data_IF_104158381572
#
_entry.id   IF_104158381572
#
_cell.length_a   1.000
_cell.length_b   1.000
_cell.length_c   1.000
_cell.angle_alpha   90.00
_cell.angle_beta   90.00
_cell.angle_gamma   90.00
#
_symmetry.space_group_name_H-M   'P 1'
#
loop_
_entity.id
_entity.type
_entity.pdbx_description
1 polymer ?
#
# COMPACT_ATOMS: atom_id res chain seq x y z
N UNK A 1 17.64 13.50 11.40
CA UNK A 1 16.37 13.49 11.69
C UNK A 1 15.36 14.14 10.49
N UNK A 2 15.91 15.07 9.56
CA UNK A 2 15.26 15.72 8.10
C UNK A 2 15.50 14.58 7.33
N UNK A 3 16.26 13.71 7.23
CA UNK A 3 16.82 13.04 6.30
C UNK A 3 15.59 11.43 7.01
N UNK A 4 15.81 10.80 7.73
CA UNK A 4 14.90 9.98 8.50
C UNK A 4 13.63 10.16 8.01
N UNK A 5 12.89 10.92 8.31
CA UNK A 5 11.57 11.70 7.44
C UNK A 5 11.34 11.84 6.27
N UNK A 6 12.12 12.33 5.44
CA UNK A 6 12.15 11.93 4.32
C UNK A 6 12.28 10.49 3.67
N UNK A 7 12.83 9.67 3.60
CA UNK A 7 13.22 8.12 3.94
C UNK A 7 11.90 7.43 4.12
N UNK A 8 11.43 7.98 5.73
CA UNK A 8 10.06 6.98 5.90
C UNK A 8 9.25 7.63 5.09
N UNK A 9 8.90 9.12 4.46
CA UNK A 9 7.28 9.47 3.92
C UNK A 9 7.97 8.81 2.15
N UNK A 10 9.36 8.37 1.54
CA UNK A 10 9.33 8.18 0.51
C UNK A 10 9.13 6.28 0.52
N UNK A 11 9.28 5.89 1.53
CA UNK A 11 8.76 4.37 1.81
C UNK A 11 7.53 4.24 2.01
N UNK A 12 6.62 5.04 2.80
CA UNK A 12 5.39 5.31 3.15
C UNK A 12 4.67 5.32 1.39
N UNK A 13 4.81 6.31 0.51
CA UNK A 13 4.62 5.91 -0.76
C UNK A 13 4.86 4.84 -1.60
N UNK A 14 5.95 4.41 -1.37
CA UNK A 14 5.76 3.02 -2.17
C UNK A 14 5.06 1.87 -1.51
N UNK A 15 4.65 2.29 -0.28
CA UNK A 15 3.70 0.83 0.30
C UNK A 15 2.53 1.76 -0.17
N UNK A 16 2.09 2.86 0.09
CA UNK A 16 0.59 2.94 -0.29
C UNK A 16 0.54 2.39 -2.15
N UNK A 17 1.54 2.61 -3.03
CA UNK A 17 1.11 2.49 -4.40
C UNK A 17 1.05 0.66 -4.61
N UNK A 18 1.42 0.01 -3.35
CA UNK A 18 1.73 -1.07 -4.04
C UNK A 18 0.53 -2.18 -3.24
N UNK A 19 -0.52 -1.22 -2.09
CA UNK A 19 -1.90 -1.51 -1.62
C UNK A 19 -3.00 -2.10 -2.77
N UNK A 20 -3.42 -3.47 -3.06
CA UNK A 20 -4.26 -3.40 -3.70
C UNK A 20 -5.92 -4.01 -3.08
N UNK A 21 -6.94 -3.97 -3.47
CA UNK A 21 -8.12 -4.67 -2.63
C UNK A 21 -8.35 -6.23 -3.50
N UNK A 22 -8.34 -6.70 -2.80
CA UNK A 22 -8.76 -8.65 -3.03
C UNK A 22 -9.75 -9.02 -2.49
N UNK A 23 -10.42 -9.25 -2.53
CA UNK A 23 -11.71 -9.92 -1.43
C UNK A 23 -12.35 -8.92 -0.27
N UNK A 24 -12.59 -7.77 -0.64
CA UNK A 24 -12.54 -6.66 0.18
C UNK A 24 -11.55 -6.53 1.63
N UNK A 25 -9.94 -7.36 1.20
CA UNK A 25 -9.44 -6.82 2.12
C UNK A 25 -8.03 -6.02 1.11
N UNK A 26 -6.69 -5.23 1.73
CA UNK A 26 -6.19 -4.78 1.42
C UNK A 26 -4.88 -5.32 1.69
N UNK A 27 -4.44 -5.88 0.26
CA UNK A 27 -3.44 -6.70 0.54
C UNK A 27 -1.95 -5.95 -0.50
N UNK A 28 -0.94 -6.70 -0.38
CA UNK A 28 -0.16 -6.56 -0.78
C UNK A 28 0.71 -7.84 -1.58
N UNK A 29 1.09 -8.17 -2.63
CA UNK A 29 1.57 -9.19 -3.67
C UNK A 29 3.34 -9.47 -3.04
N UNK A 30 3.33 -10.84 -3.23
CA UNK A 30 4.84 -11.18 -2.42
C UNK A 30 5.68 -10.81 -3.38
N UNK A 31 5.55 -10.02 -4.92
CA UNK A 31 6.69 -9.76 -5.30
C UNK A 31 7.17 -7.92 -5.38
N UNK A 32 6.36 -7.75 -4.99
CA UNK A 32 6.30 -6.65 -4.20
C UNK A 32 6.48 -5.92 -2.99
N UNK A 33 6.22 -7.07 -2.07
CA UNK A 33 6.14 -7.43 -0.63
C UNK A 33 8.06 -7.51 -0.88
N UNK A 34 8.93 -8.33 -1.69
CA UNK A 34 9.97 -9.13 -1.70
C UNK A 34 10.50 -7.30 -1.86
N UNK A 35 10.43 -6.86 -2.94
CA UNK A 35 10.94 -5.46 -2.99
C UNK A 35 11.08 -4.46 -2.13
N UNK A 36 10.15 -4.39 -1.30
CA UNK A 36 9.80 -3.79 -0.26
C UNK A 36 10.90 -3.83 1.31
N UNK A 37 11.16 -5.11 1.17
CA UNK A 37 12.09 -5.82 2.12
C UNK A 37 13.27 -5.87 1.38
N UNK A 38 13.73 -5.71 0.50
CA UNK A 38 14.91 -5.83 -0.11
C UNK A 38 15.22 -7.05 -0.29
N UNK A 39 14.57 -7.75 -0.55
CA UNK A 39 14.92 -9.46 -0.52
C UNK A 39 14.33 -10.30 -1.59
N UNK A 40 14.56 -11.29 -2.40
CA UNK A 40 13.84 -11.98 -3.14
C UNK A 40 12.40 -12.80 -3.20
N UNK A 41 11.81 -12.63 -3.70
CA UNK A 41 10.76 -12.99 -3.73
C UNK A 41 10.68 -14.98 -3.14
N UNK A 42 11.56 -15.48 -3.90
CA UNK A 42 11.69 -16.57 -2.82
C UNK A 42 12.09 -17.01 -1.66
N UNK A 43 12.40 -16.10 -0.77
CA UNK A 43 12.77 -15.22 0.43
C UNK A 43 11.63 -15.28 1.00
N UNK A 44 10.71 -14.43 0.64
CA UNK A 44 9.48 -14.37 1.02
C UNK A 44 8.22 -15.69 1.27
N UNK A 45 8.57 -16.51 0.08
CA UNK A 45 7.95 -17.78 0.12
C UNK A 45 8.73 -18.82 0.89
N UNK A 46 10.18 -19.24 1.13
CA UNK A 46 10.89 -20.14 1.89
C UNK A 46 10.24 -19.15 3.67
N UNK A 47 9.82 -18.06 3.91
CA UNK A 47 9.44 -17.61 5.17
C UNK A 47 8.08 -17.98 5.77
N UNK A 48 7.22 -18.24 4.81
CA UNK A 48 6.17 -18.73 4.55
C UNK A 48 5.82 -20.14 4.65
N UNK A 49 6.69 -20.86 3.90
CA UNK A 49 6.83 -22.23 3.93
C UNK A 49 7.16 -22.85 5.06
N UNK A 50 8.30 -22.37 5.85
CA UNK A 50 8.72 -23.47 7.12
C UNK A 50 7.88 -22.17 7.83
N UNK A 51 7.04 -21.97 8.15
CA UNK A 51 6.13 -21.05 9.89
C UNK A 51 4.60 -20.82 9.22
N UNK A 52 4.07 -21.83 8.58
CA UNK A 52 3.10 -21.98 8.05
C UNK A 52 1.88 -21.37 9.33
N UNK A 53 2.09 -22.34 10.54
CA UNK A 53 1.41 -21.79 11.60
C UNK A 53 1.08 -20.04 12.09
N UNK A 54 1.78 -19.52 11.45
CA UNK A 54 1.82 -17.58 11.93
C UNK A 54 0.93 -17.47 10.62
N UNK A 55 0.75 -18.23 9.57
CA UNK A 55 0.51 -17.29 7.97
C UNK A 55 -1.23 -17.95 7.70
N UNK A 56 -1.67 -17.87 8.82
CA UNK A 56 -3.72 -18.26 8.37
C UNK A 56 -3.85 -17.56 7.39
N UNK A 57 -5.11 -17.70 6.60
CA UNK A 57 -5.52 -17.44 5.88
C UNK A 57 -6.17 -15.76 6.10
N UNK A 58 -6.07 -15.20 6.93
CA UNK A 58 -6.56 -13.94 7.05
C UNK A 58 -4.71 -12.97 7.09
N UNK A 59 -3.74 -13.71 7.18
CA UNK A 59 -2.35 -13.09 7.30
C UNK A 59 -1.98 -13.25 5.54
N UNK A 60 -2.51 -14.17 5.45
CA UNK A 60 -2.10 -14.61 4.02
C UNK A 60 -2.72 -15.40 3.03
N UNK A 61 -3.03 -15.35 2.04
CA UNK A 61 -3.52 -16.09 1.06
C UNK A 61 -3.08 -16.20 -0.11
N UNK A 62 -3.06 -17.24 -1.31
CA UNK A 62 -2.56 -17.42 -2.95
C UNK A 62 -3.69 -16.78 -3.68
N UNK A 63 -3.79 -16.25 -4.91
CA UNK A 63 -4.34 -16.08 -5.62
C UNK A 63 -5.26 -16.82 -6.66
N UNK A 64 -6.07 -16.80 -6.75
CA UNK A 64 -6.86 -17.93 -7.82
C UNK A 64 -6.43 -17.29 -9.65
N UNK A 65 -6.65 -18.13 -10.06
CA UNK A 65 -6.17 -18.23 -11.56
C UNK A 65 -7.25 -16.93 -12.16
N UNK A 66 -8.36 -16.58 -12.07
CA UNK A 66 -9.52 -15.59 -12.45
C UNK A 66 -8.82 -14.25 -11.62
N UNK A 67 -8.23 -14.20 -10.44
CA UNK A 67 -8.34 -12.91 -9.58
C UNK A 67 -6.44 -12.38 -10.24
N UNK A 68 -5.94 -13.34 -10.73
CA UNK A 68 -4.77 -12.65 -11.39
C UNK A 68 -4.87 -12.57 -12.91
N UNK A 69 -6.16 -13.46 -13.21
CA UNK A 69 -6.39 -12.74 -14.95
C UNK A 69 -6.88 -11.57 -14.55
N UNK A 70 -7.82 -10.73 -13.60
CA UNK A 70 -8.14 -9.66 -13.67
C UNK A 70 -7.10 -8.75 -13.51
N UNK A 71 -6.28 -9.14 -12.47
CA UNK A 71 -5.13 -8.12 -11.82
C UNK A 71 -4.35 -7.29 -13.39
N UNK A 72 -3.88 -8.50 -13.82
CA UNK A 72 -3.25 -8.25 -15.23
C UNK A 72 -3.93 -7.72 -16.12
N UNK A 73 -5.16 -7.61 -15.99
CA UNK A 73 -5.82 -6.66 -16.92
C UNK A 73 -5.85 -5.15 -16.75
N UNK A 74 -6.01 -4.87 -15.43
CA UNK A 74 -5.80 -3.81 -14.99
C UNK A 74 -4.70 -2.98 -14.41
N UNK A 75 -3.68 -3.80 -14.44
CA UNK A 75 -2.29 -3.03 -14.00
C UNK A 75 -0.91 -3.83 -15.05
N UNK A 76 -1.05 -3.18 -16.03
CA UNK A 76 0.07 -3.01 -16.99
C UNK A 76 1.39 -3.31 -17.13
N UNK A 77 2.25 -4.17 -15.62
CA UNK A 77 3.03 -4.21 -15.43
C UNK A 77 3.53 -4.92 -15.73
N UNK A 78 5.13 -4.97 -16.31
CA UNK A 78 5.67 -6.93 -16.52
C UNK A 78 6.10 -7.54 -16.12
N UNK A 79 5.95 -7.14 -14.13
CA UNK A 79 6.27 -7.76 -12.87
C UNK A 79 5.64 -9.05 -12.88
N UNK A 80 4.39 -9.24 -13.38
CA UNK A 80 3.59 -10.59 -13.14
C UNK A 80 4.16 -11.59 -13.87
N UNK A 81 5.68 -12.06 -13.60
CA UNK A 81 5.86 -13.05 -15.28
C UNK A 81 4.97 -14.20 -15.27
N UNK A 82 4.82 -14.31 -16.92
CA UNK A 82 4.04 -15.50 -17.08
C UNK A 82 4.63 -16.44 -16.90
N UNK A 83 6.08 -16.69 -16.54
CA UNK A 83 6.88 -18.01 -16.21
C UNK A 83 6.93 -18.45 -14.64
N UNK A 84 6.56 -17.33 -13.65
CA UNK A 84 5.84 -18.55 -12.36
C UNK A 84 5.10 -19.70 -12.48
N UNK A 85 5.21 -20.86 -12.37
CA UNK A 85 4.24 -22.24 -12.15
C UNK A 85 2.96 -21.87 -10.78
N UNK A 86 3.86 -21.28 -10.05
CA UNK A 86 3.01 -20.77 -8.45
C UNK A 86 1.81 -19.37 -8.33
N UNK A 87 1.39 -19.58 -7.77
CA UNK A 87 0.01 -18.17 -8.20
C UNK A 87 0.49 -17.76 -7.06
N UNK A 88 1.13 -15.93 -7.37
CA UNK A 88 0.77 -15.15 -6.15
C UNK A 88 0.44 -15.76 -5.06
N UNK A 89 1.44 -15.10 -3.86
CA UNK A 89 0.83 -15.43 -2.34
C UNK A 89 0.47 -13.27 -2.07
N UNK A 90 -0.77 -12.78 -1.60
CA UNK A 90 -0.82 -11.68 -1.03
C UNK A 90 -0.84 -11.86 0.69
N UNK A 91 -0.31 -10.62 0.98
CA UNK A 91 -0.17 -10.64 2.63
C UNK A 91 -1.04 -9.31 2.87
N UNK A 92 -1.45 -9.65 3.91
CA UNK A 92 -3.15 -8.78 4.44
C UNK A 92 -1.66 -7.68 5.27
N UNK A 93 -2.20 -6.40 6.08
CA UNK A 93 -1.38 -5.90 6.93
C UNK A 93 -0.90 -6.67 8.24
N UNK A 94 -1.62 -7.52 8.67
CA UNK A 94 -1.20 -8.70 9.64
C UNK A 94 -0.27 -9.86 9.16
N UNK A 95 -0.36 -10.07 7.90
CA UNK A 95 0.70 -10.98 7.29
C UNK A 95 2.13 -10.09 7.02
N UNK A 96 2.08 -8.59 6.89
CA UNK A 96 3.54 -7.98 7.02
C UNK A 96 4.12 -7.76 7.97
N UNK A 97 3.47 -7.95 8.85
CA UNK A 97 4.12 -7.83 10.10
C UNK A 97 4.82 -9.32 10.67
N UNK A 98 4.18 -10.17 10.62
CA UNK A 98 4.37 -11.47 10.65
C UNK A 98 6.24 -11.40 9.78
N UNK A 99 5.97 -11.34 8.60
CA UNK A 99 7.21 -11.20 7.69
C UNK A 99 7.98 -10.31 8.50
N UNK A 100 7.90 -9.46 8.63
CA UNK A 100 8.86 -8.34 9.69
C UNK A 100 9.57 -9.58 10.77
N UNK A 101 9.04 -10.13 11.59
CA UNK A 101 9.51 -10.72 12.63
C UNK A 101 10.57 -11.93 12.32
N UNK A 102 10.37 -12.59 10.56
CA UNK A 102 10.86 -13.51 10.51
C UNK A 102 12.38 -12.75 9.99
N UNK A 103 11.93 -12.24 9.04
CA UNK A 103 13.34 -11.40 7.93
C UNK A 103 14.14 -11.02 9.08
N UNK A 104 13.68 -10.19 9.96
CA UNK A 104 14.80 -9.32 11.50
C UNK A 104 15.90 -8.63 10.56
N UNK A 105 15.77 -8.05 9.53
CA UNK A 105 16.55 -6.86 9.16
C UNK A 105 16.62 -5.53 9.26
N UNK A 106 17.60 -4.74 9.37
CA UNK A 106 16.93 -3.31 9.41
C UNK A 106 16.08 -2.61 8.30
N UNK A 107 16.61 -2.95 7.05
CA UNK A 107 14.99 -2.67 6.25
C UNK A 107 14.06 -3.32 6.37
N UNK A 108 13.85 -4.78 7.25
CA UNK A 108 12.67 -5.35 7.45
C UNK A 108 11.96 -3.83 8.48
N UNK A 109 12.42 -3.52 9.13
CA UNK A 109 12.19 -2.60 10.94
C UNK A 109 11.84 -1.20 9.74
N UNK A 110 12.50 -0.24 9.58
CA UNK A 110 12.24 0.48 8.51
C UNK A 110 10.94 0.53 7.74
N UNK A 111 10.58 -0.83 6.56
CA UNK A 111 9.52 -1.06 6.13
C UNK A 111 7.90 -1.10 6.63
N UNK A 112 8.36 -1.60 8.15
CA UNK A 112 7.45 -2.17 8.64
C UNK A 112 6.86 -1.13 9.84
N UNK A 113 7.54 -0.15 9.72
CA UNK A 113 7.22 1.48 10.40
C UNK A 113 6.58 2.05 9.26
N UNK A 114 6.95 2.05 8.19
CA UNK A 114 6.55 2.65 6.38
C UNK A 114 4.57 2.12 7.01
N UNK A 115 4.93 0.66 6.23
CA UNK A 115 3.29 -0.27 6.73
C UNK A 115 2.56 0.43 7.53
N UNK A 116 2.52 0.45 9.13
CA UNK A 116 2.24 0.66 9.90
C UNK A 116 1.70 2.05 9.94
N UNK A 117 2.20 3.36 9.69
CA UNK A 117 1.76 4.42 9.22
C UNK A 117 1.13 4.44 7.86
N UNK A 118 1.27 4.06 6.82
CA UNK A 118 0.01 3.81 5.50
C UNK A 118 -1.28 3.16 6.20
N UNK A 119 -1.15 2.19 6.78
CA UNK A 119 -2.19 1.49 6.79
C UNK A 119 -3.47 1.95 7.97
N UNK A 120 -2.53 2.93 9.08
CA UNK A 120 -2.83 3.98 9.99
C UNK A 120 -4.04 5.11 9.30
N UNK A 121 -2.94 6.04 8.23
CA UNK A 121 -3.54 7.25 7.24
C UNK A 121 -4.72 6.23 6.59
N UNK A 122 -4.67 4.94 5.63
CA UNK A 122 -5.65 4.29 5.10
C UNK A 122 -7.28 3.94 5.93
N UNK A 123 -6.89 3.27 7.38
CA UNK A 123 -7.88 3.33 7.91
C UNK A 123 -8.84 4.75 8.52
N UNK A 124 -7.59 5.82 9.15
CA UNK A 124 -8.06 7.40 9.05
C UNK A 124 -9.09 7.64 8.16
N UNK A 125 -8.59 7.97 6.40
CA UNK A 125 -9.28 8.29 5.55
C UNK A 125 -10.67 7.69 5.32
N UNK A 126 -10.37 6.25 5.42
CA UNK A 126 -11.78 5.55 5.18
C UNK A 126 -13.47 5.83 6.41
N UNK A 127 -12.16 6.23 7.52
CA UNK A 127 -13.11 6.99 8.76
C UNK A 127 -13.70 7.91 8.35
N UNK A 128 -13.08 9.12 8.10
CA UNK A 128 -13.13 10.43 7.64
C UNK A 128 -14.24 10.47 6.45
N UNK A 129 -13.60 9.71 5.24
CA UNK A 129 -14.92 9.36 4.61
C UNK A 129 -16.20 9.34 4.68
N UNK A 130 -16.45 8.38 5.76
CA UNK A 130 -18.05 7.63 6.02
C UNK A 130 -18.44 8.96 6.93
N UNK A 131 -17.49 9.49 7.99
CA UNK A 131 -18.21 10.87 8.84
C UNK A 131 -18.57 11.90 7.99
N UNK A 132 -18.11 11.89 6.50
CA UNK A 132 -18.56 13.06 5.73
C UNK A 132 -19.76 12.78 4.91
N UNK A 133 -20.17 11.18 4.96
CA UNK A 133 -21.58 10.21 4.21
C UNK A 133 -22.50 10.70 4.95
N UNK A 134 -21.81 10.73 6.39
CA UNK A 134 -23.36 10.77 7.73
C UNK A 134 -23.64 11.82 7.73
N UNK A 135 -22.47 12.79 7.41
CA UNK A 135 -22.85 14.28 8.46
C UNK A 135 -21.93 15.58 7.47
N UNK A 136 -22.51 15.85 6.62
CA UNK A 136 -22.58 16.81 5.48
C UNK A 136 -22.35 17.98 6.34
N UNK A 137 -20.59 18.42 6.66
CA UNK A 137 -20.26 19.48 7.31
C UNK A 137 -18.91 20.01 6.49
N UNK A 138 -19.55 21.60 5.98
CA UNK A 138 -18.57 22.10 5.17
C UNK A 138 -17.11 22.89 5.59
N UNK A 139 -16.64 22.23 7.02
CA UNK A 139 -15.61 22.59 7.52
C UNK A 139 -14.95 21.49 7.28
N UNK A 140 -15.60 20.19 7.64
CA UNK A 140 -14.89 18.90 7.89
C UNK A 140 -14.33 18.68 6.25
N UNK A 141 -15.10 18.91 4.88
CA UNK A 141 -14.87 18.67 3.94
C UNK A 141 -13.68 19.54 3.32
N UNK A 142 -13.33 20.83 4.22
CA UNK A 142 -12.13 21.48 3.77
C UNK A 142 -10.84 20.67 4.61
N UNK A 143 -10.81 20.23 5.88
CA UNK A 143 -9.87 19.65 6.68
C UNK A 143 -9.64 18.23 6.02
N UNK A 144 -10.71 17.76 5.46
CA UNK A 144 -10.51 16.41 4.67
C UNK A 144 -9.73 16.48 3.49
N UNK A 145 -9.87 17.50 2.36
CA UNK A 145 -9.12 18.01 1.17
C UNK A 145 -7.65 18.34 1.30
N UNK A 146 -7.84 18.86 2.45
CA UNK A 146 -6.29 19.36 2.81
C UNK A 146 -5.35 18.00 3.40
N UNK A 147 -5.79 17.26 4.27
CA UNK A 147 -5.50 15.60 4.59
C UNK A 147 -5.14 14.66 3.46
N UNK A 148 -6.30 15.27 2.65
CA UNK A 148 -5.84 13.99 0.94
C UNK A 148 -4.81 14.91 0.40
N UNK A 149 -4.71 16.33 0.23
CA UNK A 149 -3.37 17.00 -0.69
C UNK A 149 -2.56 16.30 0.06
N UNK A 150 -1.74 16.09 1.52
CA UNK A 150 -0.91 16.12 1.85
C UNK A 150 -0.49 14.00 2.33
N UNK A 151 -1.46 13.41 1.86
CA UNK A 151 -1.08 12.46 1.69
C UNK A 151 -1.05 11.85 0.35
N UNK A 152 -2.31 12.12 -0.83
CA UNK A 152 -2.10 11.89 -2.04
C UNK A 152 -0.96 12.43 -2.96
N UNK A 153 -0.98 14.04 -2.84
CA UNK A 153 -0.63 14.82 -3.17
C UNK A 153 1.03 15.60 -2.68
N UNK A 154 1.75 15.44 -1.53
CA UNK A 154 2.67 15.52 -1.13
C UNK A 154 3.55 16.86 -1.49
N UNK A 155 3.67 16.71 -3.18
CA UNK A 155 4.42 17.42 -4.13
C UNK A 155 3.59 18.62 -4.40
N UNK A 156 2.74 18.93 -4.26
CA UNK A 156 1.61 20.35 -5.04
C UNK A 156 1.77 21.14 -3.97
N UNK A 157 2.68 21.91 -4.35
CA UNK A 157 2.70 23.74 -3.69
C UNK A 157 1.61 24.50 -3.96
N UNK A 158 0.85 24.40 -3.16
CA UNK A 158 -0.58 25.34 -3.26
C UNK A 158 0.00 26.82 -2.75
N UNK A 159 0.14 27.18 -4.48
CA UNK A 159 0.23 28.91 -4.30
C UNK A 159 -0.91 29.56 -3.85
N UNK A 160 -0.59 30.37 -2.78
CA UNK A 160 -1.59 30.78 -2.35
C UNK A 160 -2.22 32.26 -3.18
N UNK A 161 -3.07 31.79 -4.28
CA UNK A 161 -3.36 33.00 -5.13
C UNK A 161 -5.22 32.50 -5.56
N UNK A 162 -6.35 33.03 -4.81
CA UNK A 162 -7.43 32.93 -5.70
C UNK A 162 -7.90 32.05 -6.42
N UNK A 163 -8.87 31.29 -5.27
CA UNK A 163 -10.58 31.11 -5.61
C UNK A 163 -10.32 30.41 -7.00
N UNK A 164 -10.17 29.30 -7.39
CA UNK A 164 -10.46 28.25 -8.16
C UNK A 164 -9.75 27.02 -8.59
N UNK A 165 -10.28 26.09 -7.76
CA UNK A 165 -9.68 24.24 -8.03
C UNK A 165 -9.75 24.13 -10.10
N UNK A 166 -8.73 24.82 -10.20
CA UNK A 166 -8.26 24.00 -11.94
C UNK A 166 -7.50 23.05 -11.57
N UNK A 167 -8.10 21.69 -11.75
CA UNK A 167 -7.67 20.14 -11.82
C UNK A 167 -7.09 20.15 -12.99
N UNK A 168 -6.02 20.19 -12.99
CA UNK A 168 -4.97 20.49 -14.46
C UNK A 168 -4.83 18.74 -14.59
N UNK A 169 -5.85 18.55 -15.74
CA UNK A 169 -6.45 16.96 -15.69
C UNK A 169 -5.24 16.21 -16.88
N UNK A 170 -4.08 16.65 -16.97
CA UNK A 170 -2.66 16.97 -18.03
C UNK A 170 -1.84 15.90 -17.15
N UNK A 171 -2.02 15.28 -16.18
CA UNK A 171 -1.01 14.41 -15.67
C UNK A 171 -1.51 12.98 -15.08
N UNK A 172 -2.69 12.82 -15.76
CA UNK A 172 -3.43 11.42 -15.71
C UNK A 172 -2.64 10.76 -16.70
N UNK A 173 -1.85 10.94 -17.32
CA UNK A 173 -1.51 9.43 -18.30
C UNK A 173 -1.14 8.29 -17.65
N UNK A 174 -1.94 7.49 -18.10
CA UNK A 174 -1.55 5.79 -18.24
C UNK A 174 -0.35 5.15 -18.14
#
# INVERSE_FOLDING_TARGET
MKQEKESLSLIQNEVMDRIISIRQKKVIIDADVAELYGVETKRINEAVKNNPDKFPDEYMFSLTLDELAILRSKFTTAKWSTKSRALPKVFTEKGLYMLATILKSKRASEVTFAIIETFAKVRYLKKEILDMHENADPNKLQAFGETLADIVMPDLEISETGSSLELNASKIRM
#
